data_IF_921824727564
#
_entry.id   IF_921824727564
#
_cell.length_a   1.000
_cell.length_b   1.000
_cell.length_c   1.000
_cell.angle_alpha   90.00
_cell.angle_beta   90.00
_cell.angle_gamma   90.00
#
_symmetry.space_group_name_H-M   'P 1'
#
loop_
_entity.id
_entity.type
_entity.pdbx_description
1 polymer ?
#
# COMPACT_ATOMS: atom_id res chain seq x y z
N UNK A 1 -24.05 -7.78 51.32
CA UNK A 1 -25.24 -6.37 51.53
C UNK A 1 -24.35 -6.02 52.63
N UNK A 2 -23.66 -4.68 52.93
CA UNK A 2 -23.48 -4.43 54.39
C UNK A 2 -24.85 -3.78 55.31
N UNK A 3 -25.26 -4.54 56.32
CA UNK A 3 -25.95 -3.70 57.11
C UNK A 3 -25.40 -2.28 57.74
N UNK A 4 -26.01 -1.06 56.94
CA UNK A 4 -25.47 -0.02 57.77
C UNK A 4 -26.12 0.24 58.87
N UNK A 5 -25.62 0.00 60.43
CA UNK A 5 -26.53 0.28 61.53
C UNK A 5 -26.26 1.59 61.61
N UNK A 6 -28.12 2.19 61.67
CA UNK A 6 -28.12 3.65 62.01
C UNK A 6 -27.14 4.43 62.99
N UNK A 7 -27.17 5.82 63.05
CA UNK A 7 -26.42 6.66 64.04
C UNK A 7 -27.06 6.92 65.32
N UNK A 8 -26.52 6.73 66.49
CA UNK A 8 -27.14 6.33 67.89
C UNK A 8 -27.34 7.68 68.06
N UNK A 9 -28.65 7.96 68.66
CA UNK A 9 -29.16 8.74 69.05
C UNK A 9 -29.25 9.04 70.34
N UNK A 10 -29.35 10.39 71.33
CA UNK A 10 -29.66 10.41 72.98
C UNK A 10 -31.01 10.47 73.36
N UNK A 11 -31.36 9.54 73.95
CA UNK A 11 -32.81 9.76 75.16
C UNK A 11 -33.26 10.87 75.16
N UNK A 12 -34.13 11.17 75.69
CA UNK A 12 -34.98 12.55 75.88
C UNK A 12 -35.78 12.06 77.16
N UNK A 13 -36.36 12.96 77.95
CA UNK A 13 -36.99 12.58 78.72
C UNK A 13 -38.48 12.88 78.07
N UNK A 14 -39.54 12.81 78.84
CA UNK A 14 -40.84 13.09 78.14
C UNK A 14 -41.19 14.95 78.18
N UNK A 15 -40.48 15.90 79.20
CA UNK A 15 -39.95 17.22 79.10
C UNK A 15 -39.07 17.63 78.36
N UNK A 16 -37.98 17.10 77.54
CA UNK A 16 -37.31 17.22 76.26
C UNK A 16 -36.04 17.12 76.87
N UNK A 17 -35.56 17.30 78.08
CA UNK A 17 -34.56 17.55 78.51
C UNK A 17 -33.00 16.15 78.15
N UNK A 18 -32.13 16.35 78.30
CA UNK A 18 -31.44 14.77 77.59
C UNK A 18 -31.53 13.71 79.31
N UNK A 19 -32.03 12.48 78.50
CA UNK A 19 -31.55 11.43 79.55
C UNK A 19 -30.61 10.80 80.19
N UNK A 20 -29.45 11.23 80.90
CA UNK A 20 -27.89 10.59 81.00
C UNK A 20 -28.45 9.41 81.56
N UNK A 21 -29.20 9.09 82.16
CA UNK A 21 -29.26 7.59 82.99
C UNK A 21 -30.00 6.49 81.88
N UNK A 22 -30.72 6.62 81.14
CA UNK A 22 -31.51 5.82 79.92
C UNK A 22 -30.45 6.16 78.74
N UNK A 23 -29.44 6.90 78.70
CA UNK A 23 -28.19 6.57 77.83
C UNK A 23 -26.96 6.52 77.70
N UNK A 24 -26.95 5.59 79.40
CA UNK A 24 -25.93 5.05 80.08
C UNK A 24 -26.05 3.54 79.89
N UNK A 25 -27.76 3.36 80.51
CA UNK A 25 -28.07 1.58 80.00
C UNK A 25 -27.96 1.68 78.43
N UNK A 26 -28.36 2.29 77.76
CA UNK A 26 -28.37 1.67 76.60
C UNK A 26 -26.84 2.00 75.54
N UNK A 27 -25.89 2.78 76.25
CA UNK A 27 -24.49 2.31 75.38
C UNK A 27 -24.28 0.82 75.78
N UNK A 28 -23.55 0.55 74.95
CA UNK A 28 -23.27 -0.70 74.40
C UNK A 28 -21.96 -1.33 75.54
N UNK A 29 -22.31 -2.54 76.82
CA UNK A 29 -21.55 -2.55 78.02
C UNK A 29 -19.91 -2.09 77.84
N UNK A 30 -19.32 -1.30 78.17
CA UNK A 30 -18.08 -0.42 78.06
C UNK A 30 -17.51 -1.98 77.97
N UNK A 31 -16.01 -2.09 77.70
CA UNK A 31 -14.93 -3.15 77.54
C UNK A 31 -14.97 -3.54 78.76
N UNK A 32 -15.27 -4.98 78.64
CA UNK A 32 -14.72 -5.50 80.71
C UNK A 32 -13.29 -4.91 80.87
N UNK A 33 -13.15 -4.32 82.00
CA UNK A 33 -11.38 -4.41 82.22
C UNK A 33 -11.12 -5.69 82.79
N UNK A 34 -10.98 -6.82 82.68
CA UNK A 34 -10.93 -8.28 83.43
C UNK A 34 -9.23 -7.95 82.84
N UNK A 35 -8.66 -8.16 84.07
CA UNK A 35 -7.73 -8.53 83.63
C UNK A 35 -7.09 -9.82 82.60
N UNK A 36 -7.13 -9.18 81.37
CA UNK A 36 -6.71 -10.19 80.23
C UNK A 36 -5.92 -11.35 80.67
N UNK A 37 -5.70 -12.45 80.80
CA UNK A 37 -4.88 -13.73 81.02
C UNK A 37 -3.35 -13.41 79.93
N UNK A 38 -2.39 -13.42 80.67
CA UNK A 38 -1.24 -13.54 79.18
C UNK A 38 -1.49 -14.35 78.28
N UNK A 39 -1.76 -15.04 77.87
CA UNK A 39 -2.45 -15.91 76.86
C UNK A 39 -3.29 -15.16 75.76
N UNK A 40 -4.06 -14.38 76.38
CA UNK A 40 -4.99 -13.15 75.69
C UNK A 40 -4.52 -12.32 75.15
N UNK A 41 -3.28 -11.60 75.99
CA UNK A 41 -2.59 -10.80 75.07
C UNK A 41 -1.60 -11.11 74.49
N UNK A 42 -0.91 -12.27 74.40
CA UNK A 42 -0.02 -12.62 73.16
C UNK A 42 -0.88 -13.12 71.95
N UNK A 43 -2.59 -13.50 72.08
CA UNK A 43 -2.90 -13.78 70.94
C UNK A 43 -4.12 -12.09 69.88
N UNK A 44 -4.11 -11.33 70.99
CA UNK A 44 -4.13 -10.03 70.54
C UNK A 44 -2.93 -9.06 69.94
N UNK A 45 -1.82 -9.85 70.16
CA UNK A 45 -0.15 -8.67 69.71
C UNK A 45 -0.31 -9.74 68.56
N UNK A 46 -0.29 -10.81 68.13
CA UNK A 46 -0.53 -11.90 67.21
C UNK A 46 -0.86 -11.29 66.21
N UNK A 47 -2.78 -11.08 66.59
CA UNK A 47 -3.25 -10.31 65.41
C UNK A 47 -2.97 -9.27 65.03
N UNK A 48 -2.52 -8.25 65.75
CA UNK A 48 -2.37 -6.80 65.99
C UNK A 48 -1.20 -6.82 64.30
N UNK A 49 -0.27 -7.48 64.72
CA UNK A 49 1.10 -8.19 64.08
C UNK A 49 0.38 -8.33 62.42
N UNK A 50 -0.28 -9.16 62.98
CA UNK A 50 -0.28 -9.80 60.71
C UNK A 50 -1.03 -8.52 60.28
N UNK A 51 -2.16 -7.77 61.44
CA UNK A 51 -3.15 -6.74 60.32
C UNK A 51 -2.04 -6.09 60.35
N UNK A 52 -0.92 -5.67 60.73
CA UNK A 52 0.30 -4.61 60.70
C UNK A 52 0.86 -5.07 59.18
N UNK A 53 1.46 -6.14 59.50
CA UNK A 53 1.87 -6.90 57.72
C UNK A 53 0.83 -6.84 56.96
N UNK A 54 -0.11 -7.09 57.08
CA UNK A 54 -1.20 -7.07 56.33
C UNK A 54 -1.46 -5.71 55.80
N UNK A 55 -1.33 -4.43 56.56
CA UNK A 55 -1.73 -3.03 55.90
C UNK A 55 0.00 -2.24 55.32
N UNK A 56 1.07 -3.34 55.50
CA UNK A 56 2.22 -3.06 55.45
C UNK A 56 2.22 -3.12 53.82
N UNK A 57 1.88 -4.60 53.60
CA UNK A 57 1.58 -5.38 52.37
C UNK A 57 0.32 -4.57 51.09
N UNK A 58 -0.75 -4.19 51.71
CA UNK A 58 -1.75 -3.07 50.55
C UNK A 58 -0.92 -1.44 50.73
N UNK A 59 -0.36 -0.84 51.87
CA UNK A 59 0.30 0.37 50.97
C UNK A 59 1.81 -0.33 49.80
N UNK A 60 2.61 -1.03 50.39
CA UNK A 60 3.45 -1.19 49.44
C UNK A 60 2.90 -1.95 47.65
N UNK A 61 1.68 -2.13 47.50
CA UNK A 61 0.54 -3.10 46.46
C UNK A 61 0.22 -1.12 46.24
N UNK A 62 -0.04 -0.56 46.92
CA UNK A 62 -0.25 0.63 46.80
C UNK A 62 0.45 1.55 46.09
N UNK A 63 1.52 1.76 46.78
CA UNK A 63 3.08 2.29 46.21
C UNK A 63 3.60 1.83 44.80
N UNK A 64 3.37 0.68 44.28
CA UNK A 64 3.64 0.01 42.84
C UNK A 64 2.78 0.01 42.43
N UNK A 65 1.08 0.68 42.80
CA UNK A 65 -0.12 1.21 41.88
C UNK A 65 0.05 2.60 41.23
N UNK A 66 0.79 3.46 42.64
CA UNK A 66 1.33 4.49 42.23
C UNK A 66 2.47 5.12 40.95
N UNK A 67 3.73 3.65 41.71
CA UNK A 67 4.75 3.89 40.53
C UNK A 67 4.24 3.78 39.38
N UNK A 68 3.51 2.80 38.83
CA UNK A 68 2.64 2.42 37.51
C UNK A 68 1.71 3.64 36.95
N UNK A 69 1.22 4.29 38.03
CA UNK A 69 0.29 5.55 36.96
C UNK A 69 1.11 6.59 37.01
N UNK A 70 2.36 7.16 37.74
CA UNK A 70 3.10 8.04 37.59
C UNK A 70 3.56 8.46 36.67
N UNK A 71 3.57 7.90 35.40
CA UNK A 71 3.84 7.73 34.23
C UNK A 71 5.35 8.58 34.23
N UNK A 72 6.44 7.48 34.32
CA UNK A 72 8.09 8.35 33.73
C UNK A 72 7.99 7.09 33.34
N UNK A 73 8.24 7.88 31.40
CA UNK A 73 8.61 6.81 30.22
C UNK A 73 9.74 6.13 30.56
N UNK A 74 9.99 4.70 31.37
CA UNK A 74 10.80 4.03 31.50
C UNK A 74 11.56 3.95 29.92
N UNK A 75 12.33 4.11 29.83
CA UNK A 75 13.36 4.46 29.10
C UNK A 75 13.61 2.82 28.17
N UNK A 76 12.70 2.37 26.75
CA UNK A 76 12.79 1.35 26.89
C UNK A 76 14.29 0.93 27.19
N UNK A 77 14.56 -1.01 27.15
CA UNK A 77 16.04 -1.34 27.80
C UNK A 77 16.26 -2.16 26.92
N UNK A 78 17.52 -1.43 27.37
CA UNK A 78 18.74 -0.59 26.66
C UNK A 78 19.16 -2.29 25.73
N UNK A 79 19.32 -2.88 24.79
CA UNK A 79 19.74 -4.10 24.32
C UNK A 79 20.98 -5.11 24.81
N UNK A 80 21.69 -5.74 24.72
CA UNK A 80 23.27 -6.17 25.05
C UNK A 80 23.81 -5.39 24.03
N UNK A 81 24.88 -4.77 24.15
CA UNK A 81 26.25 -4.11 23.36
C UNK A 81 26.40 -5.45 22.23
N UNK A 82 26.69 -6.46 22.78
CA UNK A 82 26.93 -7.95 21.90
C UNK A 82 25.67 -8.21 21.16
N UNK A 83 24.35 -7.80 21.22
CA UNK A 83 23.94 -8.18 20.40
C UNK A 83 23.15 -7.22 19.09
N UNK A 84 24.18 -5.81 18.83
CA UNK A 84 25.07 -5.22 17.48
C UNK A 84 26.29 -5.44 16.97
N UNK A 85 25.59 -6.36 15.69
CA UNK A 85 27.29 -5.87 14.67
C UNK A 85 27.36 -4.64 13.91
N UNK A 86 28.32 -4.00 14.17
CA UNK A 86 28.92 -3.37 14.08
C UNK A 86 30.02 -3.65 12.78
N UNK A 87 29.90 -3.44 11.89
CA UNK A 87 30.93 -3.22 9.98
C UNK A 87 31.64 -1.93 9.95
N UNK A 88 32.59 -1.75 9.66
CA UNK A 88 33.28 -0.85 9.19
C UNK A 88 33.38 -0.67 7.91
N UNK A 89 33.09 0.81 7.14
CA UNK A 89 33.77 0.62 5.90
C UNK A 89 35.08 0.80 5.68
N UNK A 90 35.48 -0.16 4.60
CA UNK A 90 36.68 -0.50 4.09
C UNK A 90 36.83 0.14 2.69
N UNK A 91 38.35 0.70 2.02
CA UNK A 91 38.13 1.11 0.55
C UNK A 91 37.94 -0.46 -0.40
N UNK A 92 38.27 -1.73 0.24
CA UNK A 92 38.22 -2.96 -0.58
C UNK A 92 36.35 -3.14 -0.67
N UNK A 93 35.56 -2.48 -0.58
CA UNK A 93 34.32 -2.47 -0.80
C UNK A 93 33.95 -2.01 -1.86
N UNK A 94 34.63 -0.97 -2.31
CA UNK A 94 34.30 -0.26 -3.37
C UNK A 94 34.58 -0.80 -4.47
N UNK A 95 35.17 -1.81 -4.51
CA UNK A 95 35.65 -3.12 -5.78
C UNK A 95 34.76 -4.15 -5.55
N UNK A 96 33.52 -4.47 -4.22
CA UNK A 96 32.84 -5.44 -4.55
C UNK A 96 31.44 -5.52 -4.75
N UNK A 97 31.00 -3.87 -4.56
CA UNK A 97 30.01 -3.11 -4.51
C UNK A 97 29.19 -3.28 -5.59
N UNK A 98 28.81 -3.94 -6.77
CA UNK A 98 28.40 -3.50 -8.12
C UNK A 98 27.02 -4.84 -8.15
N UNK A 99 26.01 -3.76 -8.49
CA UNK A 99 24.38 -3.89 -8.30
C UNK A 99 24.31 -5.02 -9.39
N UNK A 100 24.18 -5.95 -9.72
CA UNK A 100 23.56 -7.13 -10.50
C UNK A 100 22.27 -7.49 -10.60
N UNK A 101 22.14 -7.83 -12.35
CA UNK A 101 20.34 -7.96 -12.29
C UNK A 101 20.28 -9.38 -12.68
N UNK A 102 19.36 -9.82 -12.09
CA UNK A 102 18.66 -10.94 -12.69
C UNK A 102 18.00 -11.32 -14.12
N UNK A 103 17.59 -9.99 -14.20
CA UNK A 103 16.83 -9.60 -15.35
C UNK A 103 16.79 -8.36 -15.27
N UNK A 104 17.74 -7.81 -16.11
CA UNK A 104 18.02 -6.22 -16.50
C UNK A 104 16.72 -5.65 -17.14
N UNK A 105 16.00 -4.45 -16.61
CA UNK A 105 16.12 -3.71 -15.50
C UNK A 105 15.36 -3.81 -14.52
N UNK A 106 14.64 -5.15 -14.42
CA UNK A 106 13.72 -5.47 -13.62
C UNK A 106 13.46 -5.95 -12.69
N UNK A 107 14.52 -6.93 -12.26
CA UNK A 107 15.10 -8.20 -11.25
C UNK A 107 16.43 -7.31 -10.67
N UNK A 108 16.63 -6.70 -9.91
CA UNK A 108 18.02 -6.65 -9.08
C UNK A 108 17.94 -8.07 -8.11
N UNK A 109 19.54 -8.19 -8.41
CA UNK A 109 19.52 -9.46 -7.22
C UNK A 109 19.73 -9.12 -6.35
N UNK A 110 19.34 -10.13 -5.07
CA UNK A 110 19.00 -9.79 -3.71
C UNK A 110 18.09 -8.65 -3.22
N UNK A 111 17.36 -8.12 -3.97
CA UNK A 111 16.13 -7.64 -3.58
C UNK A 111 14.87 -7.81 -3.54
N UNK A 112 13.97 -6.44 -3.03
CA UNK A 112 12.31 -6.65 -3.05
C UNK A 112 11.99 -5.97 -3.53
N UNK A 113 10.92 -6.44 -5.27
CA UNK A 113 11.22 -6.12 -6.16
C UNK A 113 9.15 -6.04 -6.34
N UNK A 114 8.42 -5.19 -6.36
CA UNK A 114 6.76 -4.97 -6.22
C UNK A 114 6.38 -4.65 -7.80
N UNK A 115 5.31 -5.64 -8.03
CA UNK A 115 4.57 -5.48 -9.26
C UNK A 115 3.53 -5.56 -9.08
N UNK A 116 2.92 -4.17 -9.28
CA UNK A 116 1.39 -3.90 -8.54
C UNK A 116 0.85 -3.05 -9.87
N UNK A 117 -1.00 -3.50 -9.43
CA UNK A 117 -1.86 -2.49 -10.36
C UNK A 117 -3.32 -3.41 -10.75
N UNK A 118 -4.57 -3.15 -11.48
CA UNK A 118 -5.36 -3.72 -11.63
C UNK A 118 -5.32 -5.36 -11.69
N UNK A 119 -6.58 -6.04 -11.63
CA UNK A 119 -6.93 -6.77 -11.47
C UNK A 119 -6.64 -7.23 -13.74
N UNK A 120 -6.32 -8.14 -14.42
CA UNK A 120 -6.25 -8.45 -15.89
C UNK A 120 -4.97 -7.71 -16.08
N UNK A 121 -4.01 -7.01 -15.82
CA UNK A 121 -2.69 -6.45 -16.26
C UNK A 121 -2.02 -7.63 -16.63
N UNK A 122 -1.81 -8.67 -16.42
CA UNK A 122 -0.78 -9.88 -16.74
C UNK A 122 0.65 -9.94 -15.87
N UNK A 123 0.08 -9.52 -14.99
CA UNK A 123 1.39 -9.31 -13.45
C UNK A 123 1.82 -10.69 -13.68
N UNK A 124 0.67 -11.44 -13.07
CA UNK A 124 2.18 -12.89 -12.93
C UNK A 124 2.25 -13.56 -14.06
N UNK A 125 1.84 -13.60 -15.30
CA UNK A 125 2.12 -13.75 -16.54
C UNK A 125 3.44 -13.14 -16.64
N UNK A 126 3.70 -11.48 -16.32
CA UNK A 126 5.13 -10.94 -16.85
C UNK A 126 6.31 -11.47 -15.83
N UNK A 127 5.85 -11.51 -14.69
CA UNK A 127 7.10 -12.78 -13.76
C UNK A 127 7.06 -14.30 -14.31
N UNK A 128 6.34 -14.81 -14.85
CA UNK A 128 6.22 -16.51 -14.75
C UNK A 128 6.69 -16.26 -16.32
N UNK A 129 6.83 -15.20 -16.93
CA UNK A 129 7.80 -14.96 -18.56
C UNK A 129 9.29 -14.75 -18.24
N UNK A 130 9.36 -13.73 -17.10
CA UNK A 130 10.89 -13.77 -16.48
C UNK A 130 11.41 -15.06 -15.92
N UNK A 131 10.42 -15.55 -15.23
CA UNK A 131 11.07 -16.67 -14.83
C UNK A 131 11.24 -17.95 -15.68
N UNK A 132 10.55 -17.98 -16.71
CA UNK A 132 11.17 -19.00 -17.64
C UNK A 132 12.40 -18.32 -18.50
N UNK A 133 12.83 -17.31 -18.71
CA UNK A 133 14.00 -16.47 -19.49
C UNK A 133 15.15 -16.55 -18.73
N UNK A 134 15.21 -16.85 -17.59
CA UNK A 134 16.20 -16.96 -16.63
C UNK A 134 16.73 -18.47 -16.33
N UNK A 135 15.44 -19.46 -17.03
CA UNK A 135 15.58 -20.95 -16.16
C UNK A 135 16.69 -21.86 -16.47
N UNK A 136 17.24 -21.00 -18.13
CA UNK A 136 18.61 -21.95 -17.96
C UNK A 136 19.88 -21.54 -17.14
N UNK A 137 19.86 -20.63 -16.53
CA UNK A 137 21.08 -20.27 -15.64
C UNK A 137 20.89 -20.26 -14.21
N UNK A 138 19.04 -20.37 -13.95
CA UNK A 138 18.81 -19.99 -12.29
C UNK A 138 17.30 -20.71 -12.32
N UNK A 139 16.96 -21.00 -10.90
CA UNK A 139 15.36 -21.42 -10.44
C UNK A 139 14.83 -20.57 -9.97
N UNK A 140 13.42 -20.81 -10.22
CA UNK A 140 11.96 -19.92 -9.69
C UNK A 140 11.58 -20.65 -8.56
N UNK A 141 11.12 -19.91 -7.32
CA UNK A 141 10.15 -20.37 -6.02
C UNK A 141 9.18 -20.07 -6.62
N UNK A 142 7.70 -19.96 -6.74
CA UNK A 142 6.41 -19.52 -7.24
C UNK A 142 5.88 -20.18 -5.84
N UNK A 143 5.41 -19.12 -4.70
CA UNK A 143 4.53 -19.25 -3.52
C UNK A 143 2.99 -18.49 -4.38
N UNK A 144 1.75 -19.16 -4.58
CA UNK A 144 0.25 -18.70 -5.11
C UNK A 144 -0.73 -18.99 -3.98
N UNK A 145 -1.64 -17.69 -3.68
CA UNK A 145 -3.01 -18.65 -3.38
C UNK A 145 -4.08 -17.76 -4.29
N UNK A 146 -4.01 -17.57 -5.41
CA UNK A 146 -4.37 -17.22 -6.52
C UNK A 146 -4.54 -17.71 -7.74
N UNK A 147 -3.60 -18.48 -8.28
CA UNK A 147 -3.47 -19.16 -9.06
C UNK A 147 -3.00 -20.89 -8.82
N UNK A 148 -3.62 -21.62 -9.78
CA UNK A 148 -3.54 -23.37 -9.38
C UNK A 148 -2.03 -23.33 -9.94
N UNK A 149 -1.70 -24.52 -9.15
CA UNK A 149 -0.44 -24.64 -9.36
C UNK A 149 -0.39 -25.36 -11.16
N UNK A 150 -0.94 -26.26 -11.64
CA UNK A 150 -1.27 -26.65 -12.42
C UNK A 150 -0.97 -25.31 -13.91
N UNK A 151 -1.77 -24.45 -13.40
CA UNK A 151 -1.38 -23.56 -14.50
C UNK A 151 0.16 -22.46 -14.64
N UNK A 152 0.20 -22.49 -13.10
CA UNK A 152 1.67 -22.13 -13.01
C UNK A 152 2.56 -22.73 -13.83
N UNK A 153 2.78 -23.98 -13.41
CA UNK A 153 3.66 -25.28 -13.90
C UNK A 153 3.79 -25.13 -15.77
N UNK A 154 2.32 -25.08 -15.99
CA UNK A 154 2.28 -25.76 -17.62
C UNK A 154 2.49 -24.48 -18.35
N UNK A 155 2.18 -22.99 -17.93
CA UNK A 155 2.80 -21.49 -18.06
C UNK A 155 4.19 -21.50 -18.62
N UNK A 156 4.78 -21.85 -17.29
CA UNK A 156 5.84 -21.82 -17.30
C UNK A 156 6.55 -22.75 -18.54
N UNK A 157 6.00 -24.04 -18.93
CA UNK A 157 6.73 -25.04 -20.01
C UNK A 157 6.35 -24.99 -20.89
N UNK A 158 5.05 -23.97 -20.86
CA UNK A 158 4.35 -23.34 -22.66
C UNK A 158 5.49 -21.97 -23.07
N UNK A 159 5.47 -21.55 -21.97
CA UNK A 159 6.77 -19.99 -22.33
C UNK A 159 8.47 -20.41 -23.06
N UNK A 160 8.41 -21.80 -22.77
CA UNK A 160 10.27 -21.97 -23.00
C UNK A 160 10.81 -22.34 -21.70
N UNK A 161 10.21 -22.21 -20.66
CA UNK A 161 11.09 -22.16 -19.20
C UNK A 161 11.64 -23.87 -18.88
N UNK A 162 12.81 -24.01 -19.08
CA UNK A 162 13.46 -25.49 -18.49
C UNK A 162 12.73 -26.21 -17.34
N UNK A 163 12.62 -27.57 -17.94
CA UNK A 163 12.14 -28.70 -16.98
C UNK A 163 12.54 -28.46 -15.68
N UNK A 164 11.93 -29.33 -14.36
CA UNK A 164 12.81 -28.85 -13.09
C UNK A 164 13.14 -28.03 -12.81
N UNK A 165 13.36 -26.00 -13.05
CA UNK A 165 13.57 -25.12 -12.70
C UNK A 165 12.44 -24.39 -12.07
N UNK A 166 11.49 -24.54 -11.92
CA UNK A 166 10.39 -24.37 -10.88
C UNK A 166 9.74 -24.61 -10.04
N UNK A 167 9.79 -24.57 -9.26
CA UNK A 167 9.18 -24.82 -7.72
C UNK A 167 7.90 -24.11 -7.59
N UNK A 168 6.94 -24.86 -6.82
CA UNK A 168 6.10 -24.40 -6.59
C UNK A 168 5.16 -24.59 -5.41
N UNK A 169 4.76 -24.09 -4.26
CA UNK A 169 3.99 -23.75 -3.32
C UNK A 169 2.47 -23.77 -3.63
N UNK A 170 1.31 -24.06 -2.96
CA UNK A 170 0.06 -24.02 -3.23
C UNK A 170 0.12 -23.57 -1.50
N UNK A 171 -0.45 -22.56 -1.54
CA UNK A 171 -1.03 -22.15 -0.32
C UNK A 171 -3.10 -22.28 -0.46
N UNK A 172 -3.71 -22.82 0.16
CA UNK A 172 -4.66 -22.68 0.01
C UNK A 172 -5.44 -21.76 0.88
N UNK A 173 -6.26 -20.82 0.29
CA UNK A 173 -7.10 -19.34 0.65
C UNK A 173 -7.92 -19.92 2.32
N UNK A 174 -8.01 -19.51 3.07
CA UNK A 174 -8.27 -19.45 4.45
C UNK A 174 -9.36 -18.37 5.29
N UNK A 175 -8.97 -17.15 4.59
CA UNK A 175 -9.70 -16.02 5.00
C UNK A 175 -9.77 -15.40 3.44
N UNK A 176 -11.38 -14.09 3.61
CA UNK A 176 -11.29 -13.64 2.33
C UNK A 176 -11.97 -11.99 2.85
N UNK A 177 -11.69 -11.21 2.33
CA UNK A 177 -12.49 -9.99 2.45
C UNK A 177 -13.79 -9.79 2.25
N UNK A 178 -14.37 -8.73 2.28
CA UNK A 178 -15.81 -8.51 1.92
C UNK A 178 -15.51 -8.77 0.30
N UNK A 179 -14.80 -8.16 -0.27
CA UNK A 179 -14.64 -8.34 -2.06
C UNK A 179 -14.45 -9.44 -2.69
N UNK A 180 -13.87 -10.66 -1.96
CA UNK A 180 -13.63 -11.96 -2.26
C UNK A 180 -12.38 -12.46 -2.26
N UNK A 181 -11.41 -11.39 -1.56
CA UNK A 181 -9.88 -11.03 -2.04
C UNK A 181 -9.45 -11.77 -0.82
N UNK A 182 -8.27 -12.72 -1.01
CA UNK A 182 -7.75 -13.49 0.05
C UNK A 182 -7.01 -12.31 0.84
N UNK A 183 -7.11 -12.47 2.38
CA UNK A 183 -6.35 -11.84 3.04
C UNK A 183 -5.52 -12.66 3.99
N UNK A 184 -5.65 -14.44 3.75
CA UNK A 184 -5.23 -14.99 4.61
C UNK A 184 -5.17 -16.46 4.15
N UNK A 185 -3.94 -17.40 4.52
CA UNK A 185 -4.20 -18.53 3.72
C UNK A 185 -3.39 -19.44 4.70
N UNK A 186 -3.36 -20.73 4.60
CA UNK A 186 -2.48 -21.63 4.91
C UNK A 186 -1.14 -21.67 4.77
N UNK A 187 -0.31 -20.77 4.37
CA UNK A 187 0.67 -20.34 4.23
C UNK A 187 0.95 -18.69 4.46
N UNK A 188 1.61 -18.71 5.54
CA UNK A 188 2.12 -17.21 6.09
C UNK A 188 3.74 -17.04 5.55
N UNK A 189 4.03 -15.68 5.10
CA UNK A 189 5.10 -15.74 5.00
C UNK A 189 6.47 -15.67 5.97
N UNK A 190 5.83 -14.96 7.08
CA UNK A 190 6.53 -15.20 8.42
C UNK A 190 7.35 -16.52 9.19
N UNK A 191 6.27 -17.51 8.25
CA UNK A 191 6.92 -18.23 8.89
C UNK A 191 7.02 -19.95 8.35
N UNK A 192 6.66 -19.65 6.80
CA UNK A 192 6.87 -20.92 5.71
C UNK A 192 7.73 -20.72 4.82
N UNK A 193 8.16 -18.80 4.53
CA UNK A 193 9.01 -18.61 3.68
C UNK A 193 10.63 -18.92 3.32
N UNK A 194 10.94 -18.84 4.41
CA UNK A 194 12.36 -19.46 4.72
C UNK A 194 12.73 -21.03 4.75
N UNK A 195 11.91 -21.47 5.41
CA UNK A 195 11.97 -22.73 4.69
C UNK A 195 11.38 -23.21 3.22
N UNK A 196 10.63 -22.63 2.77
CA UNK A 196 10.48 -23.02 1.24
C UNK A 196 11.71 -22.67 0.23
N UNK A 197 12.24 -21.88 0.44
CA UNK A 197 13.30 -21.11 0.00
C UNK A 197 14.42 -22.57 0.02
N UNK A 198 14.98 -22.38 1.52
CA UNK A 198 15.80 -23.76 1.74
C UNK A 198 15.73 -24.98 1.29
N UNK A 199 14.47 -25.31 1.09
CA UNK A 199 13.56 -26.50 0.45
C UNK A 199 14.34 -26.61 -1.34
N UNK A 200 13.61 -25.55 -1.54
CA UNK A 200 13.73 -24.91 -3.09
C UNK A 200 15.21 -25.19 -3.46
N UNK A 201 16.43 -24.28 -2.42
CA UNK A 201 17.63 -24.35 -3.04
C UNK A 201 18.69 -25.79 -2.84
N UNK A 202 18.03 -26.96 -1.91
CA UNK A 202 18.71 -27.66 -2.11
C UNK A 202 17.99 -28.89 -3.46
N UNK A 203 16.74 -28.63 -3.85
CA UNK A 203 16.23 -29.36 -4.51
C UNK A 203 17.18 -28.76 -6.18
N UNK A 204 16.77 -27.22 -6.41
CA UNK A 204 17.95 -26.65 -7.25
C UNK A 204 19.16 -27.00 -7.52
N UNK A 205 20.29 -27.38 -6.52
CA UNK A 205 21.59 -27.66 -6.38
C UNK A 205 22.22 -28.83 -7.09
N UNK A 206 21.02 -29.80 -6.88
CA UNK A 206 20.70 -31.11 -7.53
C UNK A 206 20.32 -31.85 -8.48
N UNK A 207 19.46 -30.78 -9.40
CA UNK A 207 18.62 -31.52 -10.14
C UNK A 207 19.53 -31.11 -11.94
N UNK A 208 20.53 -30.31 -11.31
CA UNK A 208 21.43 -30.21 -12.73
C UNK A 208 22.86 -29.87 -12.75
N UNK A 209 23.66 -30.72 -13.95
CA UNK A 209 24.91 -30.44 -14.02
C UNK A 209 25.55 -29.09 -14.78
N UNK A 210 25.79 -27.83 -14.99
CA UNK A 210 25.47 -27.53 -13.93
C UNK A 210 24.50 -26.97 -13.23
N UNK A 211 24.75 -26.43 -11.86
CA UNK A 211 23.16 -26.38 -11.20
C UNK A 211 22.75 -25.49 -11.34
N UNK A 212 21.46 -25.03 -11.26
CA UNK A 212 20.78 -23.81 -11.79
C UNK A 212 19.92 -23.42 -10.29
N UNK A 213 20.68 -22.53 -9.70
CA UNK A 213 20.86 -22.30 -8.03
C UNK A 213 19.41 -21.21 -7.96
N UNK A 214 18.69 -21.73 -7.19
CA UNK A 214 17.28 -20.85 -6.78
C UNK A 214 17.83 -18.98 -6.55
N UNK A 215 17.56 -18.79 -7.47
CA UNK A 215 17.40 -16.86 -7.63
C UNK A 215 16.35 -16.31 -7.70
N UNK A 216 15.10 -16.66 -7.97
CA UNK A 216 14.05 -15.80 -8.48
C UNK A 216 12.82 -16.19 -6.83
N UNK A 217 12.31 -15.66 -6.40
CA UNK A 217 10.96 -15.61 -5.60
C UNK A 217 10.04 -14.84 -5.90
N UNK A 218 8.54 -15.69 -5.68
CA UNK A 218 7.61 -15.18 -6.52
C UNK A 218 6.10 -15.67 -5.78
N UNK A 219 6.04 -14.16 -4.86
CA UNK A 219 4.67 -14.14 -4.11
C UNK A 219 3.17 -13.54 -4.58
N UNK A 220 2.22 -14.34 -4.73
CA UNK A 220 1.45 -14.26 -5.79
C UNK A 220 0.23 -14.62 -5.06
N UNK A 221 -0.69 -13.52 -4.27
CA UNK A 221 0.04 -12.47 -3.64
C UNK A 221 0.28 -12.08 -2.68
N UNK A 222 1.30 -11.05 -2.02
CA UNK A 222 2.07 -11.09 -1.14
C UNK A 222 0.75 -10.86 -0.09
N UNK A 223 0.20 -10.26 -0.25
CA UNK A 223 -1.59 -9.92 0.48
C UNK A 223 -2.40 -11.14 1.30
N UNK A 224 -2.36 -11.78 0.81
CA UNK A 224 -2.61 -13.16 0.76
C UNK A 224 -2.16 -13.93 1.60
N UNK A 225 -0.29 -13.80 1.16
CA UNK A 225 0.07 -14.81 1.84
C UNK A 225 0.89 -14.43 2.76
N UNK A 226 0.70 -13.35 3.97
CA UNK A 226 0.84 -13.18 4.64
C UNK A 226 -0.04 -13.52 5.99
N UNK A 227 0.44 -13.54 6.64
CA UNK A 227 -0.61 -13.68 8.40
C UNK A 227 -0.31 -12.24 9.21
N UNK A 228 -1.20 -11.78 8.77
CA UNK A 228 -1.54 -10.44 9.76
C UNK A 228 -2.12 -10.50 11.16
N UNK A 229 -1.29 -10.28 12.24
CA UNK A 229 -1.33 -10.11 13.29
C UNK A 229 -2.86 -9.55 13.72
N UNK A 230 -2.82 -9.75 15.38
CA UNK A 230 -3.99 -8.93 15.47
C UNK A 230 -3.41 -7.21 15.59
N UNK A 231 -4.32 -6.33 15.02
CA UNK A 231 -3.91 -5.03 14.71
C UNK A 231 -2.99 -4.66 13.73
N UNK A 232 -2.53 -5.43 12.87
CA UNK A 232 -1.73 -5.42 11.43
C UNK A 232 -2.53 -5.33 10.75
N UNK A 233 -2.40 -5.20 9.40
CA UNK A 233 -3.38 -4.85 8.48
C UNK A 233 -2.52 -4.40 6.77
N UNK A 234 -3.11 -5.07 5.79
CA UNK A 234 -2.13 -5.15 4.63
C UNK A 234 -2.36 -3.38 4.26
N UNK A 235 -3.44 -2.96 4.88
CA UNK A 235 -3.68 -1.28 4.52
C UNK A 235 -3.31 -0.26 5.72
N UNK A 236 -2.39 -0.72 6.46
CA UNK A 236 -1.17 -0.15 7.25
C UNK A 236 -0.11 0.03 6.77
N UNK A 237 0.45 0.56 6.61
CA UNK A 237 1.72 1.39 6.08
C UNK A 237 2.98 0.82 7.40
N UNK A 238 2.80 1.07 8.54
CA UNK A 238 3.77 0.08 9.67
C UNK A 238 3.51 -1.52 9.58
N UNK A 239 2.72 -1.73 9.15
CA UNK A 239 2.64 -3.10 9.13
C UNK A 239 2.88 -3.74 8.11
N UNK A 240 3.01 -3.18 6.80
CA UNK A 240 3.65 -3.59 5.42
C UNK A 240 4.92 -2.92 5.51
N UNK A 241 5.71 -1.66 5.95
CA UNK A 241 6.91 -1.63 6.15
C UNK A 241 7.73 -2.81 6.86
N UNK A 242 7.11 -3.52 7.73
CA UNK A 242 7.77 -4.46 8.62
C UNK A 242 7.95 -5.71 8.04
N UNK A 243 6.95 -5.77 6.98
CA UNK A 243 6.84 -7.35 5.94
C UNK A 243 7.79 -7.18 4.69
N UNK A 244 7.98 -5.46 4.17
CA UNK A 244 9.69 -5.39 3.23
C UNK A 244 10.59 -5.66 3.82
N UNK A 245 10.71 -4.91 5.35
CA UNK A 245 11.98 -4.90 5.90
C UNK A 245 12.18 -6.53 6.05
N UNK A 246 11.36 -7.33 6.66
CA UNK A 246 12.06 -8.99 6.54
C UNK A 246 11.83 -9.27 5.88
N UNK A 247 11.06 -9.34 4.22
CA UNK A 247 11.33 -10.04 3.41
C UNK A 247 12.55 -9.53 2.32
N UNK A 248 13.51 -8.37 2.51
CA UNK A 248 14.64 -7.70 2.93
C UNK A 248 15.61 -8.66 3.14
N UNK A 249 15.83 -8.65 4.62
CA UNK A 249 16.39 -9.33 5.30
C UNK A 249 16.72 -11.06 4.62
N UNK A 250 15.20 -11.57 4.56
CA UNK A 250 15.31 -12.66 3.89
C UNK A 250 15.65 -12.92 1.97
N UNK A 251 16.08 -12.08 1.46
CA UNK A 251 16.30 -11.68 -0.20
C UNK A 251 18.07 -11.91 0.59
N UNK A 252 18.29 -10.93 1.05
CA UNK A 252 20.01 -10.55 1.53
C UNK A 252 20.24 -12.45 1.76
N UNK A 253 20.09 -12.17 3.00
CA UNK A 253 20.58 -13.61 3.39
C UNK A 253 20.57 -14.92 2.51
N UNK A 254 19.17 -14.96 1.71
CA UNK A 254 19.56 -16.44 0.84
C UNK A 254 19.75 -16.48 -0.72
N UNK A 255 20.67 -14.64 -0.59
CA UNK A 255 21.13 -14.22 -2.31
C UNK A 255 19.41 -15.02 -3.29
N UNK A 256 18.46 -14.25 -2.72
CA UNK A 256 17.47 -14.37 -4.06
C UNK A 256 16.99 -12.91 -3.96
N UNK A 257 16.36 -12.87 -4.94
CA UNK A 257 15.75 -11.76 -5.61
C UNK A 257 13.54 -11.87 -5.36
N UNK A 258 13.14 -11.59 -4.44
CA UNK A 258 12.17 -11.43 -3.92
C UNK A 258 10.98 -10.62 -5.25
N UNK A 259 10.12 -10.91 -5.92
CA UNK A 259 9.13 -10.57 -6.70
C UNK A 259 7.41 -10.47 -5.93
N UNK A 260 7.38 -9.29 -5.68
CA UNK A 260 5.68 -9.30 -5.04
C UNK A 260 5.00 -9.05 -5.85
N UNK A 261 3.94 -9.76 -5.77
CA UNK A 261 2.50 -9.16 -6.43
C UNK A 261 1.46 -8.84 -5.67
N UNK A 262 0.72 -7.63 -5.72
CA UNK A 262 -0.26 -6.66 -4.85
C UNK A 262 -1.05 -6.38 -6.26
N UNK A 263 -2.50 -6.23 -5.81
CA UNK A 263 -3.74 -5.78 -6.90
C UNK A 263 -3.77 -4.05 -5.65
N UNK A 264 -3.70 -3.40 -6.62
CA UNK A 264 -4.46 -2.24 -6.36
C UNK A 264 -6.13 -1.80 -6.14
N UNK A 265 -6.16 -1.11 -5.27
CA UNK A 265 -7.88 -1.03 -5.01
C UNK A 265 -8.09 0.18 -5.78
N UNK A 266 -9.58 -0.20 -6.10
CA UNK A 266 -11.13 0.40 -7.24
C UNK A 266 -10.75 2.11 -6.64
N UNK A 267 -10.62 2.39 -5.90
CA UNK A 267 -10.55 4.02 -5.22
C UNK A 267 -9.99 5.02 -6.04
N UNK A 268 -10.92 5.92 -6.14
CA UNK A 268 -10.53 7.45 -6.43
C UNK A 268 -8.92 7.70 -6.51
N UNK A 269 -8.02 7.34 -6.21
CA UNK A 269 -7.03 8.41 -5.94
C UNK A 269 -6.24 8.83 -7.22
N UNK A 270 -5.84 10.13 -7.37
CA UNK A 270 -5.04 11.12 -8.31
C UNK A 270 -4.09 10.34 -8.90
N UNK A 271 -3.12 9.77 -8.10
CA UNK A 271 -2.04 8.86 -8.55
C UNK A 271 -2.39 7.44 -8.11
N UNK A 272 -1.69 6.84 -9.64
CA UNK A 272 -2.02 5.24 -9.76
C UNK A 272 -1.14 4.58 -8.47
N UNK A 273 -0.10 5.33 -8.19
CA UNK A 273 1.21 4.76 -7.74
C UNK A 273 0.58 5.01 -5.98
N UNK A 274 -0.32 5.60 -5.49
CA UNK A 274 -0.61 6.15 -4.16
C UNK A 274 -1.17 5.05 -3.48
N UNK A 275 -1.48 4.14 -3.62
CA UNK A 275 -2.27 3.04 -2.96
C UNK A 275 -2.59 1.63 -3.13
N UNK A 276 -1.66 0.67 -2.95
CA UNK A 276 -1.87 -1.09 -3.22
C UNK A 276 -2.07 -0.83 -2.15
N UNK A 277 -3.74 -2.06 -1.98
CA UNK A 277 -4.53 -2.49 -0.76
C UNK A 277 -4.20 -1.99 0.52
N UNK A 278 -4.47 -0.48 0.25
CA UNK A 278 -4.66 0.69 0.70
C UNK A 278 -3.08 1.58 1.49
N UNK A 279 -2.31 0.88 1.54
CA UNK A 279 -0.92 1.43 2.09
C UNK A 279 -0.10 2.05 0.80
N UNK A 280 0.37 3.46 0.99
CA UNK A 280 1.78 3.62 0.10
C UNK A 280 3.02 2.91 0.17
N UNK A 281 3.63 2.32 1.60
CA UNK A 281 3.99 1.67 2.07
C UNK A 281 4.42 0.56 0.99
N UNK A 282 3.34 -0.05 0.21
CA UNK A 282 3.90 -1.66 -1.20
C UNK A 282 4.93 -0.51 -1.92
N UNK A 283 4.80 0.12 -2.67
CA UNK A 283 5.47 0.86 -3.83
C UNK A 283 6.32 1.79 -3.17
N UNK A 284 6.30 2.30 -2.09
CA UNK A 284 7.30 3.23 -1.45
C UNK A 284 8.77 2.35 -0.45
N UNK A 285 8.20 1.66 0.09
CA UNK A 285 9.46 0.86 0.39
C UNK A 285 10.31 -0.21 -0.41
N UNK A 286 9.83 -0.97 -1.14
CA UNK A 286 10.81 -1.77 -1.83
C UNK A 286 11.37 -0.81 -2.59
N UNK A 287 13.07 -1.33 -2.70
CA UNK A 287 14.14 -0.59 -3.82
C UNK A 287 13.40 -0.51 -5.17
N UNK A 288 12.92 -0.95 -5.66
CA UNK A 288 12.14 -1.10 -6.82
C UNK A 288 10.79 -1.12 -7.11
N UNK A 289 10.10 -0.75 -7.52
CA UNK A 289 8.76 -1.18 -7.41
C UNK A 289 7.76 -0.59 -9.55
N UNK A 290 6.70 -0.93 -9.72
CA UNK A 290 6.35 -1.15 -10.77
C UNK A 290 5.04 -1.09 -10.94
N UNK A 291 4.48 -0.28 -11.60
CA UNK A 291 2.64 0.26 -11.57
C UNK A 291 2.86 -0.52 -13.40
N UNK A 292 1.65 -1.53 -13.17
CA UNK A 292 0.70 -1.72 -14.60
C UNK A 292 -0.04 -1.46 -14.64
N UNK A 293 -0.46 -1.15 -16.04
CA UNK A 293 -1.96 -0.58 -16.53
C UNK A 293 -1.94 -1.24 -17.61
N UNK A 294 -3.18 -1.23 -18.51
CA UNK A 294 -3.71 -1.81 -19.58
C UNK A 294 -3.15 -0.86 -20.78
N UNK A 295 -2.94 -1.06 -21.81
CA UNK A 295 -2.66 -0.13 -22.69
C UNK A 295 -4.05 0.19 -23.52
N UNK A 296 -4.59 1.38 -23.30
CA UNK A 296 -6.29 1.58 -24.29
C UNK A 296 -5.93 1.15 -25.97
N UNK A 297 -4.53 1.67 -26.24
CA UNK A 297 -4.53 1.79 -27.56
C UNK A 297 -4.55 0.28 -28.19
N UNK A 298 -4.32 -0.17 -27.98
CA UNK A 298 -4.22 -1.25 -28.78
C UNK A 298 -4.85 -2.87 -27.51
N UNK A 299 -5.43 -4.27 -28.40
CA UNK A 299 -6.17 -4.77 -27.34
C UNK A 299 -4.89 -5.92 -26.79
N UNK A 300 -5.06 -6.79 -25.74
CA UNK A 300 -3.96 -7.52 -24.79
C UNK A 300 -2.40 -6.81 -24.66
N UNK A 301 -2.48 -5.41 -25.13
CA UNK A 301 -1.27 -4.69 -24.52
C UNK A 301 -1.45 -4.00 -23.35
N UNK A 302 -0.27 -3.90 -22.66
CA UNK A 302 0.02 -3.33 -21.23
C UNK A 302 1.37 -1.99 -21.14
N UNK A 303 1.04 -1.59 -20.40
CA UNK A 303 2.04 -0.92 -19.64
C UNK A 303 2.89 -0.69 -18.30
N UNK A 304 4.23 -0.45 -18.50
CA UNK A 304 4.57 -1.01 -16.52
C UNK A 304 4.98 0.42 -16.64
N UNK A 305 5.49 0.95 -15.64
CA UNK A 305 5.83 2.32 -15.07
C UNK A 305 7.00 1.97 -14.05
N UNK A 306 8.09 2.59 -14.09
CA UNK A 306 8.41 2.82 -12.32
C UNK A 306 7.84 3.41 -11.61
N UNK A 307 7.32 2.83 -10.66
CA UNK A 307 6.31 3.38 -9.62
C UNK A 307 7.06 4.71 -8.78
N UNK A 308 9.06 3.37 -8.14
CA UNK A 308 9.75 4.07 -7.53
C UNK A 308 10.49 3.20 -7.70
N UNK A 309 12.06 4.02 -7.09
CA UNK A 309 13.06 3.33 -7.77
C UNK A 309 14.47 4.03 -6.76
N UNK A 310 15.67 3.42 -6.10
CA UNK A 310 16.23 3.86 -5.62
C UNK A 310 17.30 3.26 -6.36
N UNK A 311 17.60 2.32 -7.65
CA UNK A 311 18.67 1.94 -8.28
C UNK A 311 19.15 2.22 -9.37
N UNK A 312 18.04 2.69 -10.35
CA UNK A 312 18.33 3.33 -11.90
C UNK A 312 17.11 3.94 -11.84
N UNK A 313 17.18 4.82 -12.99
CA UNK A 313 16.24 5.50 -13.38
C UNK A 313 15.00 5.61 -13.75
N UNK A 314 14.12 6.58 -13.94
CA UNK A 314 12.59 5.78 -14.19
C UNK A 314 12.56 5.51 -15.24
N UNK A 315 11.85 4.47 -15.68
CA UNK A 315 11.43 4.00 -17.25
C UNK A 315 9.90 3.16 -17.15
N UNK A 316 9.58 3.38 -18.60
CA UNK A 316 8.23 2.44 -18.71
C UNK A 316 8.75 1.53 -19.97
N UNK A 317 7.97 0.30 -19.81
CA UNK A 317 7.98 -0.65 -20.67
C UNK A 317 6.42 -0.92 -21.20
N UNK A 318 6.55 -0.81 -22.36
CA UNK A 318 4.60 -1.16 -23.01
C UNK A 318 5.67 -2.67 -23.36
N UNK A 319 4.83 -3.76 -23.14
CA UNK A 319 4.45 -5.25 -23.42
C UNK A 319 3.17 -5.93 -23.61
N UNK A 320 3.18 -6.66 -24.60
CA UNK A 320 1.55 -7.44 -25.12
C UNK A 320 1.51 -9.23 -24.73
N UNK A 321 0.01 -9.37 -24.44
CA UNK A 321 0.43 -10.76 -24.22
C UNK A 321 -0.49 -11.59 -25.02
N UNK A 322 0.91 -12.94 -25.23
CA UNK A 322 0.47 -13.87 -26.52
C UNK A 322 -0.26 -15.31 -25.73
N UNK A 323 -1.28 -16.07 -26.25
CA UNK A 323 -2.05 -17.06 -25.61
C UNK A 323 -0.99 -18.02 -25.76
N UNK A 324 -0.08 -19.34 -24.84
CA UNK A 324 0.33 -20.15 -25.02
C UNK A 324 -0.41 -21.09 -24.67
N UNK A 325 -1.27 -21.33 -24.34
CA UNK A 325 -2.12 -22.71 -23.98
C UNK A 325 -3.66 -22.16 -23.58
N UNK A 326 -4.38 -22.96 -23.73
CA UNK A 326 -5.89 -23.16 -24.16
C UNK A 326 -6.35 -23.91 -22.57
N UNK A 327 -7.08 -23.58 -21.45
CA UNK A 327 -7.69 -24.16 -20.81
C UNK A 327 -9.30 -24.58 -20.73
N UNK A 328 -9.92 -23.16 -21.76
CA UNK A 328 -10.79 -23.73 -22.08
C UNK A 328 -11.50 -22.88 -23.56
N UNK A 329 -12.21 -24.23 -24.77
CA UNK A 329 -12.73 -23.57 -25.42
C UNK A 329 -13.97 -23.22 -25.87
N UNK A 330 -14.18 -21.84 -25.75
CA UNK A 330 -15.67 -21.35 -26.16
C UNK A 330 -16.05 -21.79 -27.00
N UNK A 331 -17.67 -21.94 -27.24
CA UNK A 331 -18.35 -22.34 -28.91
C UNK A 331 -18.38 -20.65 -28.79
N UNK A 332 -18.70 -19.36 -28.25
CA UNK A 332 -19.05 -18.41 -28.06
C UNK A 332 -18.11 -17.71 -26.96
N UNK A 333 -17.56 -16.83 -27.66
CA UNK A 333 -16.42 -15.74 -27.21
C UNK A 333 -15.28 -15.80 -27.19
N UNK A 334 -14.29 -15.77 -26.16
CA UNK A 334 -12.76 -15.70 -25.95
C UNK A 334 -12.52 -16.96 -25.27
N UNK A 335 -11.42 -17.60 -25.28
CA UNK A 335 -11.15 -18.86 -24.83
C UNK A 335 -10.41 -18.46 -23.80
N UNK A 336 -10.80 -19.35 -22.30
CA UNK A 336 -9.50 -19.33 -20.83
C UNK A 336 -8.28 -19.61 -21.79
N UNK A 337 -7.35 -18.75 -21.78
CA UNK A 337 -5.49 -19.22 -21.76
C UNK A 337 -4.81 -18.72 -20.84
N UNK A 338 -3.51 -19.57 -21.31
CA UNK A 338 -2.74 -18.54 -20.12
C UNK A 338 -1.85 -18.26 -21.02
N UNK A 339 -1.13 -16.86 -20.71
CA UNK A 339 -0.15 -15.89 -21.51
C UNK A 339 0.67 -15.96 -21.12
N UNK A 340 1.97 -15.56 -21.83
CA UNK A 340 3.09 -15.01 -22.07
C UNK A 340 2.92 -13.89 -21.91
N UNK A 341 4.13 -12.92 -21.60
CA UNK A 341 4.19 -11.62 -22.01
C UNK A 341 5.33 -11.58 -22.90
N UNK A 342 5.35 -10.46 -24.27
CA UNK A 342 6.45 -10.33 -24.97
C UNK A 342 6.85 -8.81 -24.61
N UNK A 343 7.63 -8.45 -24.46
CA UNK A 343 8.17 -6.94 -23.98
C UNK A 343 8.97 -6.16 -25.00
N UNK A 344 7.94 -5.11 -24.89
CA UNK A 344 8.48 -4.59 -26.10
C UNK A 344 9.70 -3.42 -26.24
N UNK A 345 8.84 -2.30 -26.23
CA UNK A 345 10.05 -0.76 -26.11
C UNK A 345 9.94 -0.62 -24.57
N UNK A 346 10.97 -0.22 -24.11
CA UNK A 346 11.41 0.29 -22.95
C UNK A 346 12.10 1.83 -23.40
N UNK A 347 11.22 2.47 -22.60
CA UNK A 347 11.64 4.33 -22.53
C UNK A 347 12.13 4.80 -21.19
N UNK A 348 13.47 5.16 -21.38
CA UNK A 348 14.23 5.92 -20.28
C UNK A 348 13.73 6.87 -20.18
N UNK A 349 13.87 7.30 -18.87
CA UNK A 349 13.70 8.99 -18.60
C UNK A 349 12.75 9.34 -17.97
N UNK A 350 12.47 10.51 -16.68
CA UNK A 350 11.34 10.78 -16.28
C UNK A 350 10.11 11.27 -16.69
N UNK A 351 10.28 12.27 -17.84
CA UNK A 351 9.32 12.80 -18.43
C UNK A 351 8.99 11.88 -19.47
N UNK A 352 9.70 11.24 -20.08
CA UNK A 352 9.35 10.83 -21.56
C UNK A 352 8.79 8.83 -20.86
N UNK A 353 8.79 8.88 -19.67
CA UNK A 353 8.70 7.40 -19.22
C UNK A 353 7.14 7.86 -18.98
N UNK A 354 6.61 8.88 -18.42
CA UNK A 354 5.59 9.45 -17.91
C UNK A 354 4.67 9.82 -18.91
N UNK A 355 5.23 10.37 -20.15
CA UNK A 355 4.55 10.34 -21.34
C UNK A 355 3.60 9.20 -21.67
N UNK A 356 4.43 8.67 -22.20
CA UNK A 356 4.49 6.83 -22.90
C UNK A 356 3.15 6.42 -21.90
N UNK A 357 3.41 6.36 -20.49
CA UNK A 357 2.73 5.94 -19.41
C UNK A 357 1.37 6.52 -19.73
N UNK A 358 0.89 7.92 -19.95
CA UNK A 358 -0.40 8.79 -20.09
C UNK A 358 -1.19 8.54 -21.26
N UNK A 359 -0.29 8.44 -22.22
CA UNK A 359 -0.53 8.04 -23.76
C UNK A 359 -1.57 6.69 -23.89
N UNK A 360 -0.78 5.85 -22.82
CA UNK A 360 -1.40 4.80 -23.06
C UNK A 360 -2.32 4.26 -22.01
N UNK A 361 -2.73 5.31 -20.70
CA UNK A 361 -3.47 4.95 -19.99
C UNK A 361 -4.95 5.86 -20.26
N UNK A 362 -4.17 7.06 -20.39
CA UNK A 362 -5.63 8.58 -21.15
C UNK A 362 -6.84 8.00 -21.43
N UNK A 363 -7.81 8.12 -20.83
CA UNK A 363 -9.11 7.48 -21.45
C UNK A 363 -9.37 7.91 -22.87
N UNK A 364 -10.11 7.91 -24.01
CA UNK A 364 -10.36 8.37 -25.09
C UNK A 364 -11.39 9.16 -24.64
N UNK A 365 -11.71 10.56 -25.85
CA UNK A 365 -12.40 11.59 -25.05
C UNK A 365 -13.52 10.92 -25.70
N UNK A 366 -14.12 10.68 -24.66
CA UNK A 366 -15.29 10.22 -24.77
C UNK A 366 -16.51 10.89 -25.81
N UNK A 367 -16.58 10.30 -27.18
CA UNK A 367 -17.86 10.83 -28.22
C UNK A 367 -18.81 11.21 -27.49
N UNK A 368 -19.43 12.05 -27.43
CA UNK A 368 -20.52 12.63 -27.15
C UNK A 368 -22.37 12.18 -27.37
N UNK A 369 -21.99 11.27 -26.49
CA UNK A 369 -23.19 10.62 -26.82
C UNK A 369 -24.30 11.06 -25.70
N UNK A 370 -25.21 11.49 -25.14
CA UNK A 370 -26.70 11.10 -24.39
C UNK A 370 -26.37 11.90 -23.16
N UNK A 371 -26.72 13.40 -23.24
CA UNK A 371 -27.73 14.02 -22.37
C UNK A 371 -26.98 13.61 -20.58
N UNK A 372 -27.05 14.01 -20.09
CA UNK A 372 -26.65 14.41 -18.68
C UNK A 372 -25.73 14.86 -17.97
N UNK A 373 -25.97 16.44 -17.36
CA UNK A 373 -25.12 17.44 -17.19
C UNK A 373 -24.35 17.26 -15.65
N UNK A 374 -23.12 17.63 -15.88
CA UNK A 374 -22.17 16.95 -14.19
C UNK A 374 -20.60 18.17 -14.70
N UNK A 375 -21.14 18.82 -15.02
CA UNK A 375 -19.70 20.36 -14.88
C UNK A 375 -18.42 20.22 -15.09
N UNK A 376 -17.56 19.58 -16.47
CA UNK A 376 -16.79 20.50 -16.15
C UNK A 376 -16.77 21.72 -17.00
N UNK A 377 -16.43 23.25 -15.75
CA UNK A 377 -16.14 24.18 -16.30
C UNK A 377 -15.21 24.58 -17.30
N UNK A 378 -16.04 24.38 -18.47
CA UNK A 378 -14.85 24.90 -19.81
C UNK A 378 -14.27 26.64 -19.32
N UNK A 379 -13.28 26.98 -19.27
CA UNK A 379 -12.33 27.64 -19.49
C UNK A 379 -13.05 29.17 -19.54
N UNK A 380 -12.84 30.08 -19.15
CA UNK A 380 -13.18 31.58 -19.76
C UNK A 380 -12.34 31.82 -21.64
N UNK A 381 -11.44 31.62 -21.22
CA UNK A 381 -10.52 31.41 -22.66
C UNK A 381 -10.81 30.81 -24.00
N UNK A 382 -11.24 29.51 -23.40
CA UNK A 382 -11.76 28.47 -23.92
C UNK A 382 -13.26 28.65 -24.70
N UNK A 383 -14.27 29.60 -24.06
CA UNK A 383 -15.89 29.68 -24.36
C UNK A 383 -15.52 30.93 -25.44
N UNK A 384 -14.42 31.85 -25.07
CA UNK A 384 -14.30 33.17 -25.88
C UNK A 384 -13.80 32.83 -27.52
N UNK A 385 -12.49 31.53 -27.09
CA UNK A 385 -12.58 31.48 -28.39
C UNK A 385 -13.50 31.02 -29.27
N UNK A 386 -14.54 29.89 -29.09
CA UNK A 386 -15.17 29.16 -29.23
C UNK A 386 -16.22 30.42 -30.28
N UNK A 387 -16.77 31.40 -29.06
CA UNK A 387 -17.54 32.59 -30.13
C UNK A 387 -16.61 33.08 -31.08
N UNK A 388 -15.41 33.56 -30.81
CA UNK A 388 -14.79 34.04 -31.51
C UNK A 388 -14.57 33.08 -32.84
N UNK A 389 -14.27 32.12 -33.03
CA UNK A 389 -14.13 31.29 -34.19
C UNK A 389 -15.38 31.15 -34.83
N UNK A 390 -16.55 31.23 -33.98
CA UNK A 390 -17.69 31.17 -34.78
C UNK A 390 -18.25 32.28 -35.19
N UNK A 391 -17.68 33.15 -34.61
CA UNK A 391 -18.34 34.59 -35.11
C UNK A 391 -17.25 34.80 -36.77
N UNK A 392 -15.93 34.75 -36.61
CA UNK A 392 -15.55 34.35 -37.85
C UNK A 392 -15.90 33.95 -39.05
N UNK A 393 -15.98 32.49 -39.08
CA UNK A 393 -16.51 31.61 -40.03
C UNK A 393 -17.92 31.49 -40.24
N UNK A 394 -19.00 32.68 -39.05
CA UNK A 394 -20.46 33.02 -39.88
C UNK A 394 -20.57 34.25 -39.85
N UNK A 395 -19.53 35.00 -40.28
CA UNK A 395 -19.69 36.51 -40.91
C UNK A 395 -18.70 36.25 -42.05
N UNK A 396 -17.86 35.67 -42.21
CA UNK A 396 -17.05 36.00 -43.49
C UNK A 396 -16.02 37.02 -43.36
N UNK A 397 -16.10 37.75 -42.46
CA UNK A 397 -15.77 39.56 -42.29
C UNK A 397 -14.70 38.92 -40.95
N UNK A 398 -13.62 40.28 -41.04
CA UNK A 398 -12.86 40.29 -40.23
C UNK A 398 -13.36 40.77 -38.26
N UNK A 399 -13.44 39.91 -37.65
CA UNK A 399 -13.73 40.08 -36.47
C UNK A 399 -13.08 40.71 -35.22
N UNK A 400 -13.88 42.17 -34.32
CA UNK A 400 -12.80 42.64 -33.40
C UNK A 400 -13.26 42.06 -32.16
N UNK A 401 -12.17 42.70 -31.15
CA UNK A 401 -12.62 41.92 -29.54
C UNK A 401 -13.65 42.40 -29.33
N UNK A 402 -13.95 43.54 -29.35
CA UNK A 402 -15.56 44.43 -29.31
C UNK A 402 -16.53 43.66 -29.12
N UNK A 403 -16.99 43.43 -30.66
CA UNK A 403 -17.83 42.28 -31.12
C UNK A 403 -17.98 40.65 -30.78
N UNK A 404 -16.86 40.48 -29.77
CA UNK A 404 -16.69 39.33 -29.71
C UNK A 404 -17.35 39.39 -27.95
N UNK A 405 -16.90 41.07 -27.30
CA UNK A 405 -17.26 41.06 -26.10
C UNK A 405 -19.16 41.29 -25.97
N UNK A 406 -19.51 41.67 -27.41
CA UNK A 406 -21.21 42.09 -27.77
C UNK A 406 -21.86 40.49 -27.70
N UNK A 407 -20.95 39.75 -28.27
CA UNK A 407 -21.52 38.45 -28.33
C UNK A 407 -21.61 37.21 -27.12
N UNK A 408 -20.43 37.51 -26.36
CA UNK A 408 -19.89 36.92 -25.62
C UNK A 408 -20.57 37.31 -23.77
N UNK A 409 -21.56 38.72 -24.29
CA UNK A 409 -22.20 39.52 -23.10
C UNK A 409 -21.46 39.41 -21.94
N UNK A 410 -20.01 39.42 -22.15
CA UNK A 410 -19.43 39.93 -21.21
C UNK A 410 -17.90 40.46 -21.39
N UNK A 411 -17.33 41.43 -20.38
CA UNK A 411 -16.24 42.00 -20.79
C UNK A 411 -14.98 41.02 -20.38
N UNK A 412 -14.41 40.39 -21.39
CA UNK A 412 -12.81 39.43 -21.43
C UNK A 412 -11.77 40.46 -21.03
N UNK A 413 -10.90 39.92 -20.32
CA UNK A 413 -9.52 41.22 -20.03
C UNK A 413 -8.29 41.10 -20.58
N UNK A 414 -7.67 42.12 -20.85
CA UNK A 414 -6.66 41.65 -21.28
C UNK A 414 -5.47 41.01 -20.99
N UNK A 415 -5.79 40.69 -20.27
CA UNK A 415 -4.86 39.20 -19.78
C UNK A 415 -5.35 37.93 -20.59
N UNK A 416 -6.43 37.75 -20.33
CA UNK A 416 -7.36 36.78 -21.13
C UNK A 416 -7.00 36.65 -22.89
N UNK A 417 -7.34 38.04 -23.25
CA UNK A 417 -6.95 38.57 -24.80
C UNK A 417 -5.56 37.89 -25.25
N UNK A 418 -4.67 37.93 -23.88
CA UNK A 418 -3.29 37.56 -24.57
C UNK A 418 -3.23 35.94 -24.33
N UNK A 419 -4.28 35.12 -24.10
CA UNK A 419 -4.05 33.71 -23.89
C UNK A 419 -4.98 33.11 -24.87
N UNK A 420 -5.63 33.85 -25.36
CA UNK A 420 -6.85 33.50 -26.46
C UNK A 420 -5.64 33.92 -27.84
N UNK A 421 -5.35 35.03 -28.13
CA UNK A 421 -3.92 34.85 -28.75
C UNK A 421 -3.20 34.39 -29.32
N UNK A 422 -2.16 34.04 -27.82
CA UNK A 422 -1.35 32.95 -28.11
C UNK A 422 -2.11 31.22 -28.42
N UNK A 423 -2.83 30.65 -27.70
CA UNK A 423 -3.86 29.88 -28.30
C UNK A 423 -4.11 29.63 -29.99
N UNK A 424 -4.53 30.86 -30.55
CA UNK A 424 -4.66 31.24 -31.68
C UNK A 424 -3.86 30.86 -32.48
N UNK A 425 -2.62 31.68 -32.28
CA UNK A 425 -1.07 31.39 -32.31
C UNK A 425 -0.98 29.88 -32.86
N UNK A 426 -0.83 28.72 -31.92
CA UNK A 426 -0.40 27.60 -31.82
C UNK A 426 -1.13 26.84 -32.18
N UNK A 427 -2.65 26.98 -32.61
CA UNK A 427 -3.51 26.19 -33.11
C UNK A 427 -4.15 26.55 -34.25
N UNK A 428 -2.87 27.60 -34.94
CA UNK A 428 -3.88 28.13 -36.27
C UNK A 428 -4.11 27.93 -37.43
N UNK A 429 -3.61 26.06 -37.77
CA UNK A 429 -3.84 25.10 -38.39
C UNK A 429 -5.37 24.48 -38.35
N UNK A 430 -5.61 24.56 -37.13
CA UNK A 430 -7.31 23.64 -36.57
C UNK A 430 -8.06 24.59 -36.91
N UNK A 431 -7.80 25.39 -36.17
CA UNK A 431 -8.87 26.97 -36.33
C UNK A 431 -8.99 27.50 -37.67
N UNK A 432 -7.67 27.92 -38.43
CA UNK A 432 -7.59 28.82 -39.60
C UNK A 432 -8.07 29.81 -39.14
N UNK A 433 -8.04 30.52 -38.34
CA UNK A 433 -7.88 32.21 -37.90
C UNK A 433 -6.96 32.76 -37.74
N UNK A 434 -6.42 33.66 -38.43
CA UNK A 434 -4.81 34.87 -38.26
C UNK A 434 -5.52 36.19 -37.53
N UNK A 435 -4.52 36.62 -37.19
CA UNK A 435 -4.68 37.69 -35.89
C UNK A 435 -4.01 38.61 -36.78
N UNK A 436 -4.87 39.81 -37.51
CA UNK A 436 -4.13 40.60 -38.49
C UNK A 436 -4.28 42.17 -37.20
N UNK A 437 -3.24 43.05 -37.77
CA UNK A 437 -3.64 44.66 -37.39
C UNK A 437 -4.16 44.97 -38.36
N UNK A 438 -5.56 45.99 -37.70
CA UNK A 438 -6.18 46.75 -38.48
C UNK A 438 -6.49 48.37 -38.64
N UNK A 439 -6.92 49.06 -39.06
CA UNK A 439 -7.13 50.29 -38.92
C UNK A 439 -6.96 50.63 -37.48
N UNK A 440 -6.29 51.89 -37.49
CA UNK A 440 -5.57 51.93 -35.75
C UNK A 440 -5.10 51.42 -34.93
N UNK A 441 -4.30 50.24 -35.31
CA UNK A 441 -3.70 48.83 -34.68
C UNK A 441 -4.63 48.40 -33.71
N UNK A 442 -5.92 48.25 -33.74
CA UNK A 442 -6.89 47.57 -33.94
C UNK A 442 -6.67 46.00 -33.98
N UNK A 443 -6.58 44.80 -32.99
CA UNK A 443 -6.61 43.47 -33.17
C UNK A 443 -7.95 42.83 -34.04
N UNK A 444 -7.45 42.14 -35.52
CA UNK A 444 -8.87 41.99 -36.16
C UNK A 444 -8.40 40.12 -36.15
N UNK A 445 -9.42 39.65 -36.19
CA UNK A 445 -9.70 38.16 -36.33
C UNK A 445 -9.61 37.46 -37.51
N UNK A 446 -9.40 36.93 -38.68
CA UNK A 446 -9.93 36.89 -40.18
C UNK A 446 -9.93 35.41 -40.37
N UNK A 447 -10.38 35.01 -40.93
CA UNK A 447 -10.49 33.44 -41.81
C UNK A 447 -9.34 33.14 -42.57
N UNK A 448 -8.04 32.10 -42.06
CA UNK A 448 -7.24 31.75 -43.29
C UNK A 448 -8.05 31.16 -44.68
N UNK A 449 -7.38 31.96 -45.56
CA UNK A 449 -8.09 31.23 -47.00
C UNK A 449 -7.69 29.61 -46.93
#
# INVERSE_FOLDING_TARGET
MSEQTPPWTVPLTPDGKTDWDAGIHAAKPMPDFSFKNAEEKAAEAKHLEMLLEKTARIEEAKAKQAELKSGVPIPPPMAPMDSITMEVAMNSDTATVALQYLVDPFLPSRCVVGFFGRGSVAKSSFLATMGADISDVASTLWISVEEPNDWIRVRHMKIGGVEGTLFVVTAAPEKADAQGRTIGSSIDVYEHLEPAIQKAKRGADSMYIPPRPLKLVVLDTAVGLTGWRKGESPNDDASVKKLLAYLQGVSERYDVTIAIIGHSNKAKHEYFADTVAGSSAWTNSPRLSFVHARDIREEHSNVMRVAKSNLTTRFTTLYSTEPVHTLHKREEGANSVLVRVNIGLTVWGEDESMEVFEDATRKPPEEREGEGGGGKKESLVGKAMDVLVEAVYRTGQPVTREQVHNLFGREISRREWGKVDERLKLMQFQYRVVIENGPQNKVHYVKQA
#
